data_IF_371510838604
#
_entry.id   IF_371510838604
#
_cell.length_a   1.000
_cell.length_b   1.000
_cell.length_c   1.000
_cell.angle_alpha   90.00
_cell.angle_beta   90.00
_cell.angle_gamma   90.00
#
_symmetry.space_group_name_H-M   'P 1'
#
loop_
_entity.id
_entity.type
_entity.pdbx_description
1 polymer ?
#
# COMPACT_ATOMS: atom_id res chain seq x y z
N UNK A 1 3.43 29.36 -27.12
CA UNK A 1 2.15 28.01 -26.03
C UNK A 1 1.75 28.37 -24.37
N UNK A 2 1.14 28.95 -24.17
CA UNK A 2 0.65 30.21 -23.33
C UNK A 2 -0.53 29.64 -23.08
N UNK A 3 -1.49 28.54 -23.47
CA UNK A 3 -3.07 28.75 -23.10
C UNK A 3 -3.59 27.96 -22.11
N UNK A 4 -3.24 27.41 -21.64
CA UNK A 4 -3.76 26.95 -20.21
C UNK A 4 -4.03 27.75 -19.22
N UNK A 5 -2.70 28.64 -18.37
CA UNK A 5 -2.59 29.59 -17.83
C UNK A 5 -3.66 30.62 -17.78
N UNK A 6 -3.88 31.35 -19.49
CA UNK A 6 -5.02 32.27 -19.67
C UNK A 6 -6.51 32.06 -19.17
N UNK A 7 -6.66 30.49 -19.14
CA UNK A 7 -7.95 29.75 -19.40
C UNK A 7 -8.45 29.96 -17.75
N UNK A 8 -7.26 29.74 -16.91
CA UNK A 8 -7.26 29.47 -15.01
C UNK A 8 -7.75 31.26 -14.83
N UNK A 9 -7.08 31.90 -15.26
CA UNK A 9 -7.28 33.61 -14.55
C UNK A 9 -8.74 34.31 -15.40
N UNK A 10 -9.57 33.55 -16.17
CA UNK A 10 -10.69 34.05 -17.03
C UNK A 10 -11.60 33.26 -16.45
N UNK A 11 -11.82 32.92 -15.32
CA UNK A 11 -13.03 32.11 -14.62
C UNK A 11 -13.58 33.32 -13.68
N UNK A 12 -14.46 34.30 -14.19
CA UNK A 12 -15.24 35.12 -13.80
C UNK A 12 -16.27 34.58 -12.96
N UNK A 13 -15.56 33.63 -11.46
CA UNK A 13 -16.80 33.76 -10.58
C UNK A 13 -17.54 34.24 -10.42
N UNK A 14 -18.85 33.93 -11.30
CA UNK A 14 -20.31 34.76 -10.61
C UNK A 14 -20.37 34.85 -8.82
N UNK A 15 -20.45 36.81 -8.65
CA UNK A 15 -20.15 37.25 -7.17
C UNK A 15 -21.43 36.30 -6.50
N UNK A 16 -20.87 35.06 -5.85
CA UNK A 16 -21.70 34.91 -4.63
C UNK A 16 -22.03 36.48 -3.82
N UNK A 17 -23.24 37.05 -3.76
CA UNK A 17 -23.62 37.92 -3.54
C UNK A 17 -23.94 37.09 -1.88
N UNK A 18 -22.56 36.73 -1.11
CA UNK A 18 -22.89 36.64 0.45
C UNK A 18 -23.52 37.90 0.67
N UNK A 19 -25.05 37.52 1.09
CA UNK A 19 -25.86 38.56 2.14
C UNK A 19 -25.53 37.96 3.15
N UNK A 20 -25.16 38.99 4.08
CA UNK A 20 -24.36 39.41 5.20
C UNK A 20 -25.27 38.75 5.74
N UNK A 21 -25.09 37.90 7.15
CA UNK A 21 -26.21 37.14 7.96
C UNK A 21 -26.10 38.77 9.00
N UNK A 22 -27.58 38.69 9.10
CA UNK A 22 -27.99 39.93 9.57
C UNK A 22 -28.13 39.46 10.95
N UNK A 23 -27.36 40.40 11.77
CA UNK A 23 -26.86 40.07 13.54
C UNK A 23 -28.01 40.15 13.93
N UNK A 24 -28.63 38.92 14.56
CA UNK A 24 -30.03 39.00 15.21
C UNK A 24 -29.68 40.31 16.60
N UNK A 25 -31.25 40.55 16.41
CA UNK A 25 -31.69 41.82 17.53
C UNK A 25 -31.27 41.22 18.93
N UNK A 26 -31.16 41.47 20.17
CA UNK A 26 -30.45 41.29 21.14
C UNK A 26 -31.67 40.76 21.99
N UNK A 27 -32.29 40.51 21.42
CA UNK A 27 -33.90 40.01 22.51
C UNK A 27 -34.76 39.06 21.93
N UNK A 28 -33.57 37.78 21.59
CA UNK A 28 -34.54 36.65 20.81
C UNK A 28 -33.59 35.25 21.60
N UNK A 29 -33.95 34.51 22.38
CA UNK A 29 -33.86 33.62 23.11
C UNK A 29 -32.94 32.58 22.73
N UNK A 30 -32.04 32.55 23.36
CA UNK A 30 -30.51 31.82 22.95
C UNK A 30 -31.53 30.49 22.11
N UNK A 31 -30.59 29.88 20.65
CA UNK A 31 -31.15 28.92 19.69
C UNK A 31 -31.65 29.78 18.62
N UNK A 32 -30.90 30.49 17.58
CA UNK A 32 -31.14 30.58 16.51
C UNK A 32 -30.63 29.93 15.31
N UNK A 33 -30.79 28.64 14.87
CA UNK A 33 -30.71 28.02 13.45
C UNK A 33 -31.16 28.68 12.25
N UNK A 34 -30.05 28.98 11.72
CA UNK A 34 -30.52 29.61 10.15
C UNK A 34 -30.38 28.56 9.23
N UNK A 35 -32.01 27.83 8.96
CA UNK A 35 -32.65 27.52 8.02
C UNK A 35 -32.05 27.98 6.52
N UNK A 36 -31.38 27.47 5.64
CA UNK A 36 -31.47 27.79 4.09
C UNK A 36 -33.31 27.25 3.90
N UNK A 37 -33.82 28.26 2.91
CA UNK A 37 -35.41 28.10 2.58
C UNK A 37 -34.88 28.23 1.26
N UNK A 38 -34.67 27.20 0.30
CA UNK A 38 -34.33 27.20 -0.52
C UNK A 38 -35.28 26.09 -1.22
N UNK A 39 -36.26 26.69 -2.21
CA UNK A 39 -37.74 25.82 -2.53
C UNK A 39 -36.89 26.17 -4.38
N UNK A 40 -36.25 24.75 -4.43
CA UNK A 40 -35.78 24.39 -6.01
C UNK A 40 -37.44 23.94 -6.66
N UNK A 41 -37.53 24.65 -8.29
CA UNK A 41 -38.72 24.81 -8.75
C UNK A 41 -38.63 23.96 -9.52
N UNK A 42 -37.83 22.69 -9.36
CA UNK A 42 -37.70 20.99 -9.94
C UNK A 42 -38.36 19.75 -9.30
N UNK A 43 -39.07 19.23 -10.09
CA UNK A 43 -39.61 17.80 -9.51
C UNK A 43 -38.52 17.25 -8.80
N UNK A 44 -37.90 17.35 -7.84
CA UNK A 44 -36.79 16.07 -6.86
C UNK A 44 -37.45 14.87 -7.09
N UNK A 45 -36.93 14.15 -8.26
CA UNK A 45 -36.66 13.03 -8.68
C UNK A 45 -35.83 12.01 -7.29
N UNK A 46 -36.99 11.10 -6.77
CA UNK A 46 -36.52 10.07 -5.92
C UNK A 46 -35.52 9.52 -6.45
N UNK A 47 -34.47 9.35 -5.87
CA UNK A 47 -34.09 8.05 -6.51
C UNK A 47 -33.98 7.05 -5.42
N UNK A 48 -34.89 6.15 -5.90
CA UNK A 48 -35.27 4.84 -5.20
C UNK A 48 -34.05 3.87 -5.66
N UNK A 49 -33.34 3.82 -4.54
CA UNK A 49 -32.33 2.94 -4.49
C UNK A 49 -31.19 3.64 -3.81
N UNK A 50 -29.98 3.19 -3.08
CA UNK A 50 -28.93 3.58 -2.74
C UNK A 50 -27.84 3.44 -3.80
N UNK A 51 -27.71 3.94 -4.85
CA UNK A 51 -26.70 3.41 -5.91
C UNK A 51 -25.22 4.00 -5.21
N UNK A 52 -24.99 2.74 -4.21
CA UNK A 52 -23.50 2.98 -4.32
C UNK A 52 -22.70 3.04 -4.90
N UNK A 53 -22.05 4.09 -5.08
CA UNK A 53 -20.79 3.54 -6.10
C UNK A 53 -19.95 2.95 -5.84
N UNK A 54 -19.43 1.64 -5.97
CA UNK A 54 -18.49 1.28 -5.82
C UNK A 54 -17.35 1.43 -5.11
N UNK A 55 -16.47 2.73 -5.76
CA UNK A 55 -15.89 3.34 -5.28
C UNK A 55 -15.39 4.46 -4.30
N UNK A 56 -17.12 4.08 -3.40
CA UNK A 56 -17.76 5.25 -2.45
C UNK A 56 -18.31 4.55 -1.35
N UNK A 57 -17.43 3.04 -0.83
CA UNK A 57 -17.95 2.57 0.56
C UNK A 57 -18.88 3.61 0.84
N UNK A 58 -19.70 3.02 2.18
CA UNK A 58 -20.47 4.15 3.49
C UNK A 58 -19.56 4.03 4.47
N UNK A 59 -19.26 5.02 4.91
CA UNK A 59 -18.38 4.60 6.29
C UNK A 59 -18.44 3.56 7.31
N UNK A 60 -19.83 3.02 6.99
CA UNK A 60 -19.65 1.64 7.99
C UNK A 60 -19.59 0.39 7.27
N UNK A 61 -19.26 0.64 6.02
CA UNK A 61 -19.19 -0.87 5.40
C UNK A 61 -18.14 -1.96 5.98
N UNK A 62 -18.39 -2.67 5.88
CA UNK A 62 -17.56 -3.57 6.36
C UNK A 62 -16.11 -3.49 5.12
N UNK A 63 -14.53 -3.54 5.90
CA UNK A 63 -13.85 -3.37 5.76
C UNK A 63 -13.41 -4.27 4.29
N UNK A 64 -12.99 -3.64 3.12
CA UNK A 64 -12.44 -4.96 1.94
C UNK A 64 -11.30 -5.56 2.24
N UNK A 65 -11.25 -6.83 2.32
CA UNK A 65 -10.16 -7.42 2.35
C UNK A 65 -9.39 -6.97 1.01
N UNK A 66 -8.54 -6.49 1.07
CA UNK A 66 -7.13 -6.04 -0.18
C UNK A 66 -6.63 -6.97 -0.60
N UNK A 67 -6.67 -8.66 -0.01
CA UNK A 67 -6.00 -9.70 -0.52
C UNK A 67 -6.83 -10.39 -1.18
N UNK A 68 -8.07 -9.92 -1.73
CA UNK A 68 -9.58 -10.69 -1.73
C UNK A 68 -9.17 -11.21 -3.80
N UNK A 69 -8.38 -10.71 -4.39
CA UNK A 69 -7.88 -10.98 -5.55
C UNK A 69 -6.46 -11.55 -6.11
N UNK A 70 -5.71 -11.05 -4.93
CA UNK A 70 -4.17 -11.59 -5.06
C UNK A 70 -4.12 -13.40 -4.94
N UNK A 71 -2.87 -13.47 -4.95
CA UNK A 71 -2.10 -15.04 -4.55
C UNK A 71 -3.62 -15.84 -3.79
N UNK A 72 -3.79 -16.94 -3.29
CA UNK A 72 -3.41 -17.82 -4.77
C UNK A 72 -5.15 -17.31 -5.97
N UNK A 73 -5.93 -16.71 -5.93
CA UNK A 73 -6.86 -16.42 -7.20
C UNK A 73 -6.25 -15.60 -8.28
N UNK A 74 -4.89 -14.86 -7.85
CA UNK A 74 -4.50 -14.25 -9.41
C UNK A 74 -2.60 -14.27 -9.01
N UNK A 75 -2.50 -13.97 -10.30
CA UNK A 75 -0.22 -13.67 -9.63
C UNK A 75 -0.13 -12.05 -9.06
N UNK A 76 -0.85 -11.87 -8.71
CA UNK A 76 -0.35 -10.96 -7.70
C UNK A 76 -0.20 -10.98 -6.26
N UNK A 77 0.88 -10.48 -5.54
CA UNK A 77 1.24 -10.89 -4.15
C UNK A 77 0.01 -10.66 -3.64
N UNK A 78 -0.03 -11.02 -2.53
CA UNK A 78 -0.85 -10.67 -1.63
C UNK A 78 0.30 -9.88 -0.32
N UNK A 79 -0.82 -9.63 0.84
CA UNK A 79 0.04 -8.62 1.74
C UNK A 79 0.93 -9.16 2.55
N UNK A 80 0.50 -10.60 3.12
CA UNK A 80 1.87 -11.63 3.70
C UNK A 80 3.28 -12.13 2.82
N UNK A 81 3.11 -12.15 1.16
CA UNK A 81 4.46 -12.49 0.82
C UNK A 81 4.55 -10.54 0.37
N UNK A 82 4.24 -9.94 0.09
CA UNK A 82 4.91 -8.24 0.16
C UNK A 82 5.84 -8.81 1.46
N UNK A 83 4.94 -8.66 2.62
CA UNK A 83 5.69 -8.46 3.92
C UNK A 83 7.03 -9.35 4.10
N UNK A 84 6.84 -10.86 3.44
CA UNK A 84 8.08 -11.56 3.56
C UNK A 84 8.97 -11.11 2.69
N UNK A 85 8.47 -10.84 1.46
CA UNK A 85 9.74 -9.84 0.79
C UNK A 85 10.30 -9.29 1.09
N UNK A 86 9.85 -7.84 1.63
CA UNK A 86 10.43 -6.77 2.28
C UNK A 86 11.14 -7.24 3.13
N UNK A 87 10.79 -7.89 4.04
CA UNK A 87 11.81 -8.95 5.55
C UNK A 87 13.10 -9.67 4.96
N UNK A 88 12.83 -9.89 3.75
CA UNK A 88 13.90 -11.03 3.19
C UNK A 88 15.11 -9.94 2.52
N UNK A 89 14.72 -8.94 1.62
CA UNK A 89 15.42 -8.03 1.19
C UNK A 89 15.90 -7.29 2.24
N UNK A 90 15.40 -6.82 2.70
CA UNK A 90 16.56 -6.29 4.23
C UNK A 90 17.72 -7.43 4.95
N UNK A 91 16.77 -8.03 4.96
CA UNK A 91 17.71 -9.57 5.85
C UNK A 91 19.19 -10.10 4.82
N UNK A 92 18.96 -9.54 3.54
CA UNK A 92 19.80 -10.08 2.52
C UNK A 92 20.94 -8.73 2.35
N UNK A 93 20.11 -7.55 2.36
CA UNK A 93 21.26 -6.29 2.12
C UNK A 93 21.98 -6.22 3.51
N UNK A 94 21.56 -6.70 4.77
CA UNK A 94 21.86 -6.55 6.04
C UNK A 94 23.46 -7.59 5.97
N UNK A 95 23.36 -8.47 4.80
CA UNK A 95 24.47 -10.12 4.87
C UNK A 95 25.41 -10.13 3.64
N UNK A 96 25.27 -8.51 3.02
CA UNK A 96 26.36 -8.12 2.38
C UNK A 96 25.95 -8.23 0.64
N UNK A 97 24.78 -8.89 0.78
CA UNK A 97 23.75 -8.73 -0.61
C UNK A 97 23.74 -7.42 -1.43
N UNK A 98 23.96 -7.02 -2.50
CA UNK A 98 23.97 -5.58 -3.01
C UNK A 98 21.82 -5.57 -3.08
N UNK A 99 21.64 -4.59 -3.05
CA UNK A 99 20.04 -4.55 -3.10
C UNK A 99 19.44 -4.72 -4.49
N UNK A 100 19.72 -5.45 -5.62
CA UNK A 100 19.32 -5.32 -6.98
C UNK A 100 19.27 -7.13 -6.56
N UNK A 101 20.42 -7.62 -5.86
CA UNK A 101 20.38 -9.16 -6.14
C UNK A 101 19.87 -9.63 -4.71
N UNK A 102 19.73 -8.64 -3.73
CA UNK A 102 18.47 -9.35 -2.54
C UNK A 102 17.30 -8.76 -3.06
N UNK A 103 16.35 -7.94 -3.94
CA UNK A 103 15.62 -7.92 -4.66
C UNK A 103 15.05 -9.41 -5.27
N UNK A 104 16.17 -9.88 -5.92
CA UNK A 104 16.62 -10.68 -6.99
C UNK A 104 16.24 -12.15 -6.30
N UNK A 105 16.66 -12.35 -5.54
CA UNK A 105 16.52 -13.32 -4.55
C UNK A 105 14.80 -13.45 -3.97
N UNK A 106 15.31 -12.81 -3.12
CA UNK A 106 13.60 -12.70 -2.42
C UNK A 106 12.37 -12.58 -3.56
N UNK A 107 12.08 -11.90 -4.69
CA UNK A 107 11.27 -12.31 -5.63
C UNK A 107 11.44 -13.80 -6.38
N UNK A 108 12.63 -14.51 -6.46
CA UNK A 108 12.78 -15.35 -6.63
C UNK A 108 12.57 -16.82 -5.61
N UNK A 109 12.72 -16.22 -4.28
CA UNK A 109 11.61 -17.51 -3.09
C UNK A 109 9.90 -17.00 -2.84
N UNK A 110 9.50 -15.88 -3.19
CA UNK A 110 8.16 -16.04 -3.50
C UNK A 110 7.30 -17.12 -4.20
N UNK A 111 7.87 -17.28 -5.08
CA UNK A 111 7.78 -18.15 -6.31
C UNK A 111 7.74 -19.71 -5.19
N UNK A 112 8.83 -19.98 -4.88
CA UNK A 112 9.32 -21.29 -3.52
C UNK A 112 8.39 -21.15 -3.13
N UNK A 113 7.94 -20.29 -2.02
CA UNK A 113 7.22 -20.10 -1.57
C UNK A 113 5.55 -20.73 -1.80
N UNK A 114 5.26 -20.82 -2.95
CA UNK A 114 3.89 -21.08 -3.40
C UNK A 114 3.93 -22.59 -3.83
N UNK A 115 5.07 -23.08 -4.38
CA UNK A 115 5.22 -23.99 -4.96
C UNK A 115 5.88 -25.70 -3.99
N UNK A 116 5.67 -24.64 -2.47
CA UNK A 116 6.01 -25.29 -1.24
C UNK A 116 7.35 -26.06 -1.14
N UNK A 117 8.10 -25.36 -1.61
CA UNK A 117 9.75 -25.89 -2.18
C UNK A 117 10.50 -25.63 -0.63
N UNK A 118 10.82 -26.53 0.24
CA UNK A 118 12.06 -26.46 1.37
C UNK A 118 13.19 -25.91 1.29
N UNK A 119 13.42 -26.21 0.17
CA UNK A 119 15.35 -25.82 -0.36
C UNK A 119 15.30 -24.20 0.27
N UNK A 120 16.48 -23.92 0.58
CA UNK A 120 16.99 -22.43 1.58
C UNK A 120 18.01 -21.89 0.66
N UNK A 121 17.97 -20.89 1.18
CA UNK A 121 19.05 -20.10 0.86
C UNK A 121 20.33 -19.85 1.98
N UNK A 122 21.33 -20.03 2.27
CA UNK A 122 22.65 -19.61 3.37
C UNK A 122 21.90 -18.74 3.51
N UNK A 123 21.86 -17.42 3.00
CA UNK A 123 21.08 -15.70 3.31
C UNK A 123 19.78 -16.40 4.20
N UNK A 124 18.99 -17.23 4.03
CA UNK A 124 17.80 -17.00 4.78
C UNK A 124 18.23 -17.99 6.33
N UNK A 125 19.52 -18.67 6.36
CA UNK A 125 20.08 -19.53 7.57
C UNK A 125 20.53 -18.70 8.75
N UNK A 126 19.83 -19.11 10.00
CA UNK A 126 20.49 -18.31 11.02
C UNK A 126 21.36 -18.34 11.89
N UNK A 127 21.99 -19.36 11.66
CA UNK A 127 23.88 -20.00 11.51
C UNK A 127 24.89 -19.41 10.56
N UNK A 128 24.24 -18.14 9.76
CA UNK A 128 25.48 -17.23 8.71
C UNK A 128 26.11 -16.90 9.53
N UNK A 129 26.83 -16.23 9.61
CA UNK A 129 27.73 -15.38 10.15
C UNK A 129 28.97 -14.29 8.78
N UNK A 130 28.99 -13.51 8.99
CA UNK A 130 29.84 -12.54 8.03
C UNK A 130 29.40 -11.76 7.33
N UNK A 131 29.92 -10.75 6.41
CA UNK A 131 29.25 -10.06 5.20
C UNK A 131 30.59 -9.72 4.49
N UNK A 132 31.26 -11.22 4.08
CA UNK A 132 32.27 -11.29 3.31
C UNK A 132 32.57 -13.13 3.75
N UNK A 133 34.05 -13.46 3.85
CA UNK A 133 34.14 -14.99 4.05
C UNK A 133 33.05 -15.15 4.61
N UNK A 134 32.24 -16.35 4.08
CA UNK A 134 30.85 -16.65 5.03
C UNK A 134 31.17 -17.87 5.82
N UNK A 135 30.74 -17.58 6.76
CA UNK A 135 30.93 -18.64 7.79
C UNK A 135 29.51 -19.67 8.27
N UNK A 136 29.09 -20.27 7.98
CA UNK A 136 28.02 -20.93 8.23
C UNK A 136 28.12 -22.28 9.02
N UNK A 137 27.65 -22.17 10.47
CA UNK A 137 27.46 -23.40 11.64
C UNK A 137 27.07 -24.77 10.56
N UNK A 138 25.92 -24.88 10.10
CA UNK A 138 25.31 -26.01 9.34
C UNK A 138 26.05 -26.63 8.41
N UNK A 139 26.95 -25.58 7.37
CA UNK A 139 27.90 -26.20 6.36
C UNK A 139 28.87 -26.89 6.86
N UNK A 140 29.53 -26.04 8.10
CA UNK A 140 30.62 -26.78 8.93
C UNK A 140 30.17 -27.90 9.45
N UNK A 141 29.00 -27.91 10.27
CA UNK A 141 28.12 -29.50 10.73
C UNK A 141 28.31 -30.42 9.38
N UNK A 142 27.95 -29.80 8.58
CA UNK A 142 27.61 -30.76 6.84
C UNK A 142 29.32 -31.16 6.65
N UNK A 143 30.46 -30.34 6.96
CA UNK A 143 31.79 -30.84 6.29
C UNK A 143 32.03 -29.66 5.22
N UNK A 144 30.77 -29.26 4.89
CA UNK A 144 30.86 -28.42 3.92
C UNK A 144 31.59 -27.12 4.03
N UNK A 145 32.72 -27.30 3.94
CA UNK A 145 34.24 -25.87 3.86
C UNK A 145 33.85 -25.03 5.05
N UNK A 146 34.92 -24.33 5.83
CA UNK A 146 34.58 -23.66 6.96
C UNK A 146 34.46 -22.47 6.28
N UNK A 147 34.26 -21.98 4.99
CA UNK A 147 34.75 -20.83 4.43
C UNK A 147 33.57 -20.77 3.34
N UNK A 148 32.39 -20.01 3.44
CA UNK A 148 31.10 -20.48 2.16
C UNK A 148 31.85 -19.17 0.98
N UNK A 149 31.66 -19.40 -0.33
CA UNK A 149 31.83 -18.53 -1.33
C UNK A 149 30.90 -17.83 -1.71
N UNK A 150 30.76 -16.77 -2.23
CA UNK A 150 29.68 -15.64 -2.14
C UNK A 150 28.26 -16.66 -2.70
N UNK A 151 29.00 -17.24 -3.80
CA UNK A 151 28.01 -17.55 -5.00
C UNK A 151 27.30 -18.68 -4.83
N UNK A 152 27.94 -19.87 -3.63
CA UNK A 152 27.11 -20.37 -2.85
C UNK A 152 26.20 -19.97 -2.10
N UNK A 153 26.01 -19.46 -0.94
CA UNK A 153 25.41 -18.27 -0.50
C UNK A 153 24.56 -17.91 -0.97
N UNK A 154 24.36 -17.41 -2.18
CA UNK A 154 23.33 -17.05 -2.77
C UNK A 154 22.55 -17.92 -3.67
N UNK A 155 22.92 -19.49 -3.57
CA UNK A 155 22.50 -20.48 -4.14
C UNK A 155 21.30 -21.19 -3.37
N UNK A 156 20.29 -21.86 -4.01
CA UNK A 156 18.95 -22.18 -3.35
C UNK A 156 19.82 -24.07 -2.92
N UNK A 157 19.67 -24.10 -1.50
CA UNK A 157 20.34 -25.79 -1.06
C UNK A 157 19.26 -26.55 -1.32
#
# INVERSE_FOLDING_TARGET
MSTWLARLKNQNTPGAEATKPTKPTHDTPEGGFVGFVAHPQGRIQKIDGAVANPETPAANAPAIDPDRWAWPHSSAMNGQELDTLMARQALFCQRGASAQDAERLADRLVNRDRDDDDRRLCLECRHLRGEGPYRCGNARAAGVHADLARDLVLTLQ
#
